data_IF_907510832858
#
_entry.id   IF_907510832858
#
_cell.length_a   1.000
_cell.length_b   1.000
_cell.length_c   1.000
_cell.angle_alpha   90.00
_cell.angle_beta   90.00
_cell.angle_gamma   90.00
#
_symmetry.space_group_name_H-M   'P 1'
#
loop_
_entity.id
_entity.type
_entity.pdbx_description
1 polymer ?
#
# COMPACT_ATOMS: atom_id res chain seq x y z
N UNK A 1 20.04 1.03 11.71
CA UNK A 1 18.95 0.37 11.50
C UNK A 1 18.07 0.50 10.12
N UNK A 2 17.86 -1.27 9.96
CA UNK A 2 17.05 -0.97 8.33
C UNK A 2 15.53 -1.09 8.53
N UNK A 3 14.74 -1.41 9.53
CA UNK A 3 13.34 -0.78 9.47
C UNK A 3 13.13 0.76 9.45
N UNK A 4 12.19 1.11 8.60
CA UNK A 4 12.14 2.89 9.00
C UNK A 4 10.88 2.28 9.34
N UNK A 5 9.63 1.42 8.94
CA UNK A 5 8.09 1.71 9.01
C UNK A 5 7.83 0.17 10.04
N UNK A 6 7.45 0.30 11.21
CA UNK A 6 6.63 -0.73 11.92
C UNK A 6 5.39 -1.04 10.71
N UNK A 7 4.80 -2.65 10.98
CA UNK A 7 3.23 -2.67 10.52
C UNK A 7 2.22 -1.22 10.99
N UNK A 8 2.30 -1.16 12.64
CA UNK A 8 1.29 -0.42 12.93
C UNK A 8 1.25 1.62 12.42
N UNK A 9 3.20 2.02 12.31
CA UNK A 9 2.98 2.95 11.35
C UNK A 9 2.49 3.39 10.40
N UNK A 10 2.85 2.24 9.78
CA UNK A 10 2.14 1.72 8.09
C UNK A 10 0.48 2.35 8.00
N UNK A 11 0.18 1.52 8.83
CA UNK A 11 -1.47 1.66 9.34
C UNK A 11 -1.79 3.12 9.39
N UNK A 12 -1.23 3.46 10.39
CA UNK A 12 -1.74 4.64 11.21
C UNK A 12 -1.12 5.89 10.26
N UNK A 13 -0.15 5.88 9.17
CA UNK A 13 -0.42 6.98 8.52
C UNK A 13 -0.65 6.52 6.41
N UNK A 14 -1.31 5.18 6.66
CA UNK A 14 -2.05 5.34 5.34
C UNK A 14 -3.64 5.31 5.85
N UNK A 15 -4.17 5.04 6.90
CA UNK A 15 -5.33 5.25 6.97
C UNK A 15 -6.19 6.39 7.25
N UNK A 16 -5.58 7.69 7.58
CA UNK A 16 -6.50 9.31 6.92
C UNK A 16 -5.93 8.98 5.39
N UNK A 17 -5.08 9.02 5.05
CA UNK A 17 -5.31 9.30 3.33
C UNK A 17 -6.32 8.04 3.18
N UNK A 18 -6.36 6.75 3.38
CA UNK A 18 -7.29 6.10 2.66
C UNK A 18 -8.64 6.58 2.81
N UNK A 19 -8.80 7.03 3.50
CA UNK A 19 -10.20 7.51 4.44
C UNK A 19 -10.67 8.90 3.39
N UNK A 20 -9.68 9.99 3.00
CA UNK A 20 -9.64 10.93 2.22
C UNK A 20 -10.04 10.73 0.78
N UNK A 21 -9.58 9.17 0.37
CA UNK A 21 -9.43 8.93 -1.16
C UNK A 21 -10.63 8.40 -1.42
N UNK A 22 -10.87 7.72 -0.38
CA UNK A 22 -12.27 6.74 -0.58
C UNK A 22 -11.87 5.37 -1.21
N UNK A 23 -10.74 4.77 -0.36
CA UNK A 23 -10.00 3.45 -1.17
C UNK A 23 -11.12 2.36 -0.19
N UNK A 24 -11.09 1.15 -0.98
CA UNK A 24 -12.00 0.05 -0.22
C UNK A 24 -11.03 -0.87 0.71
N UNK A 25 -9.78 -0.93 0.43
CA UNK A 25 -9.09 -1.38 0.74
C UNK A 25 -7.69 -1.33 0.28
N UNK A 26 -6.69 -1.79 1.19
CA UNK A 26 -5.23 -1.44 1.21
C UNK A 26 -4.32 -2.34 1.58
N UNK A 27 -3.48 -3.12 1.00
CA UNK A 27 -2.66 -4.55 2.08
C UNK A 27 -1.24 -3.83 1.47
N UNK A 28 -0.07 -4.03 2.44
CA UNK A 28 1.14 -4.20 1.95
C UNK A 28 1.59 -5.66 1.70
N UNK A 29 2.17 -5.93 0.86
CA UNK A 29 3.03 -6.68 0.44
C UNK A 29 4.52 -6.80 -0.12
N UNK A 30 5.11 -7.20 -0.87
CA UNK A 30 6.83 -7.26 -0.84
C UNK A 30 7.71 -6.91 0.53
N UNK A 31 8.80 -6.67 0.82
CA UNK A 31 10.18 -6.71 1.49
C UNK A 31 9.41 -6.27 2.57
N UNK A 32 8.48 -5.09 2.54
CA UNK A 32 7.78 -4.52 4.17
C UNK A 32 7.43 -5.19 4.88
N UNK A 33 6.35 -6.32 3.91
CA UNK A 33 5.18 -7.33 4.24
C UNK A 33 6.06 -8.33 5.02
N UNK A 34 7.08 -9.01 4.12
CA UNK A 34 8.21 -9.91 4.77
C UNK A 34 8.90 -9.27 5.87
N UNK A 35 8.96 -8.32 6.19
CA UNK A 35 9.94 -7.65 6.88
C UNK A 35 11.54 -8.28 6.63
N UNK A 36 11.55 -8.47 5.73
CA UNK A 36 12.68 -8.13 5.29
C UNK A 36 13.64 -7.48 3.88
N UNK A 37 13.04 -5.92 4.50
CA UNK A 37 13.41 -4.79 3.62
C UNK A 37 14.59 -4.36 3.84
N UNK A 38 15.13 -3.70 2.84
CA UNK A 38 16.83 -2.52 3.28
C UNK A 38 16.23 -1.30 3.60
N UNK A 39 17.50 -0.89 3.27
CA UNK A 39 17.47 0.95 3.45
C UNK A 39 17.31 1.53 1.58
N UNK A 40 17.13 0.92 1.19
CA UNK A 40 16.56 1.12 -0.76
C UNK A 40 15.26 0.49 -0.75
N UNK A 41 14.71 -0.49 0.13
CA UNK A 41 13.33 -0.73 -0.52
C UNK A 41 11.90 0.20 -0.55
N UNK A 42 11.34 -0.01 -1.64
CA UNK A 42 10.42 0.77 -1.82
C UNK A 42 9.10 -0.28 -0.91
N UNK A 43 7.98 0.89 -0.74
CA UNK A 43 6.51 0.45 -0.22
C UNK A 43 5.77 -0.15 -1.25
N UNK A 44 5.44 -1.41 -1.12
CA UNK A 44 4.43 -2.12 -1.56
C UNK A 44 3.05 -2.08 -1.46
N UNK A 45 2.05 -1.88 -2.12
CA UNK A 45 0.99 -1.75 -2.18
C UNK A 45 0.00 -2.25 -2.83
N UNK A 46 -1.39 -3.39 -2.40
CA UNK A 46 -1.81 -3.23 -3.63
C UNK A 46 -3.60 -2.72 -3.14
N UNK A 47 -4.21 -2.07 -3.29
CA UNK A 47 -5.33 -1.45 -3.42
C UNK A 47 -6.46 -1.75 -4.36
N UNK A 48 -7.72 -2.35 -3.38
CA UNK A 48 -8.99 -2.38 -4.11
C UNK A 48 -9.59 -0.92 -4.41
N UNK A 49 -9.66 -0.04 -5.29
CA UNK A 49 -9.97 1.35 -4.96
C UNK A 49 -11.29 1.61 -4.40
N UNK A 50 -12.17 0.82 -4.82
CA UNK A 50 -13.40 1.44 -4.05
C UNK A 50 -13.87 2.60 -5.20
N UNK A 51 -14.30 3.77 -4.47
CA UNK A 51 -14.97 4.94 -5.59
C UNK A 51 -13.62 5.84 -6.06
N UNK A 52 -12.42 5.62 -5.83
CA UNK A 52 -10.85 5.68 -6.43
C UNK A 52 -11.26 6.20 -8.01
N UNK A 53 -11.09 7.31 -8.72
CA UNK A 53 -11.13 7.20 -10.03
C UNK A 53 -9.95 8.08 -10.62
N UNK A 54 -9.94 7.57 -11.76
CA UNK A 54 -8.83 8.12 -12.63
C UNK A 54 -7.47 9.21 -12.06
N UNK A 55 -7.53 10.19 -12.43
CA UNK A 55 -6.21 11.18 -11.75
C UNK A 55 -6.20 11.51 -10.22
N UNK A 56 -7.40 10.71 -9.50
CA UNK A 56 -7.34 10.50 -7.78
C UNK A 56 -6.54 9.55 -7.57
N UNK A 57 -6.50 9.13 -8.06
CA UNK A 57 -5.10 7.62 -7.72
C UNK A 57 -3.97 8.06 -8.01
N UNK A 58 -3.81 8.51 -8.43
CA UNK A 58 -2.09 9.45 -8.81
C UNK A 58 -1.83 10.10 -7.81
N UNK A 59 -3.28 11.39 -7.25
CA UNK A 59 -3.12 12.48 -6.25
C UNK A 59 -2.94 11.33 -4.93
N UNK A 60 -3.46 10.41 -4.86
CA UNK A 60 -3.61 9.48 -3.56
C UNK A 60 -1.77 8.72 -3.55
N UNK A 61 -1.08 8.59 -4.73
CA UNK A 61 0.16 7.83 -4.62
C UNK A 61 1.33 9.01 -4.27
N UNK A 62 1.21 10.46 -4.96
CA UNK A 62 1.22 11.48 -4.36
C UNK A 62 1.80 11.78 -2.91
N UNK A 63 0.53 11.58 -2.41
CA UNK A 63 -0.07 12.12 -0.88
C UNK A 63 0.49 10.93 -0.21
N UNK A 64 1.00 9.82 -0.36
CA UNK A 64 1.37 8.69 0.47
C UNK A 64 2.85 8.48 0.05
N UNK A 65 3.52 9.05 -1.06
CA UNK A 65 4.58 9.31 -0.95
C UNK A 65 5.54 10.15 -0.39
N UNK A 66 4.47 11.72 0.32
CA UNK A 66 4.96 12.40 0.80
C UNK A 66 4.94 12.20 1.86
N UNK A 67 3.70 11.48 2.63
CA UNK A 67 3.82 11.58 4.09
C UNK A 67 4.91 10.35 4.54
N UNK A 68 5.14 9.31 3.83
CA UNK A 68 6.08 8.29 4.30
C UNK A 68 7.34 8.40 3.55
N UNK A 69 7.54 9.38 2.90
CA UNK A 69 8.90 9.58 2.42
C UNK A 69 9.70 8.44 1.94
N UNK A 70 9.59 8.26 1.04
CA UNK A 70 9.92 6.68 0.39
C UNK A 70 8.94 6.63 -0.78
N UNK A 71 9.70 5.74 -1.67
CA UNK A 71 8.73 5.34 -2.75
C UNK A 71 8.00 4.50 -2.95
N UNK A 72 6.36 4.56 -3.55
CA UNK A 72 5.32 3.76 -3.06
C UNK A 72 5.25 3.14 -4.73
N UNK A 73 4.61 2.00 -4.42
CA UNK A 73 4.43 1.16 -5.75
C UNK A 73 2.91 1.19 -4.97
N UNK A 74 1.83 1.33 -5.93
CA UNK A 74 0.75 1.60 -5.76
C UNK A 74 0.10 0.80 -7.01
N UNK A 75 -0.50 -0.38 -6.90
CA UNK A 75 -1.09 -1.40 -7.51
C UNK A 75 -2.64 -1.89 -7.34
N UNK A 76 -3.40 -1.17 -8.78
CA UNK A 76 -4.79 -1.69 -8.66
C UNK A 76 -4.71 -3.32 -8.13
N UNK A 77 -5.76 -4.26 -7.42
CA UNK A 77 -6.11 -5.42 -7.65
C UNK A 77 -6.12 -5.92 -8.69
N UNK A 78 -7.10 -5.20 -9.92
CA UNK A 78 -7.51 -5.53 -11.26
C UNK A 78 -6.86 -5.29 -11.71
N UNK A 79 -5.28 -4.60 -11.58
CA UNK A 79 -4.42 -4.69 -12.79
C UNK A 79 -3.65 -6.11 -12.89
N UNK A 80 -3.63 -6.79 -11.28
CA UNK A 80 -2.56 -8.03 -11.08
C UNK A 80 -3.69 -9.36 -11.85
N UNK A 81 -2.75 -10.28 -12.61
CA UNK A 81 -3.51 -11.39 -12.98
C UNK A 81 -3.03 -12.43 -11.79
N UNK A 82 -4.66 -13.50 -11.83
CA UNK A 82 -4.49 -14.45 -10.25
C UNK A 82 -3.36 -15.28 -10.05
N UNK A 83 -2.26 -15.57 -10.89
CA UNK A 83 -1.34 -15.87 -10.55
C UNK A 83 -0.25 -15.17 -9.67
N UNK A 84 0.10 -13.81 -9.80
CA UNK A 84 1.00 -13.09 -9.42
C UNK A 84 0.36 -12.61 -7.74
N UNK A 85 -1.41 -12.51 -8.17
CA UNK A 85 -2.41 -12.10 -7.00
C UNK A 85 -1.56 -13.04 -5.80
N UNK A 86 -2.47 -14.50 -6.02
CA UNK A 86 -2.03 -15.72 -5.29
C UNK A 86 -0.78 -15.46 -4.79
N UNK A 87 0.69 -15.07 -5.14
CA UNK A 87 1.94 -15.12 -4.90
C UNK A 87 1.93 -14.16 -3.75
N UNK A 88 1.32 -12.78 -3.98
CA UNK A 88 1.49 -11.78 -3.37
C UNK A 88 0.98 -11.86 -1.70
N UNK A 89 -0.36 -12.69 -1.95
CA UNK A 89 -1.56 -13.16 -0.80
C UNK A 89 -1.07 -13.70 -0.02
N UNK A 90 0.29 -14.53 -0.16
CA UNK A 90 1.00 -15.74 0.66
C UNK A 90 1.68 -14.72 2.03
N UNK A 91 2.17 -13.39 1.82
CA UNK A 91 2.71 -12.25 2.91
C UNK A 91 2.05 -11.13 3.28
N UNK A 92 1.09 -11.04 2.36
CA UNK A 92 0.52 -9.74 2.40
C UNK A 92 -0.30 -9.27 3.73
N UNK A 93 0.30 -7.63 4.24
CA UNK A 93 -0.85 -7.83 5.69
C UNK A 93 -1.52 -6.69 5.08
N UNK A 94 -2.73 -6.81 5.71
CA UNK A 94 -4.04 -5.40 5.45
C UNK A 94 -3.75 -4.62 6.27
N UNK A 95 -3.69 -3.74 5.89
CA UNK A 95 -3.23 -2.05 6.77
C UNK A 95 -4.70 -1.45 6.64
N UNK A 96 -5.35 -1.52 5.50
CA UNK A 96 -6.88 -0.51 5.78
C UNK A 96 -8.01 -0.98 5.45
N UNK A 97 -9.46 -1.35 6.04
CA UNK A 97 -10.24 -1.74 5.28
C UNK A 97 -11.65 -0.91 5.21
N UNK A 98 -12.26 -0.57 4.41
CA UNK A 98 -13.39 0.83 4.93
C UNK A 98 -14.66 -0.14 5.69
N UNK A 99 -15.02 0.79 6.18
CA UNK A 99 -16.46 0.13 7.08
C UNK A 99 -17.37 -0.17 6.08
#
# INVERSE_FOLDING_TARGET
MTEKYSIQELKDIVTPLAQKYGAQRIYLFGSYARRDMTESSDIDLRIDKGSIRGLALAGFLVDLEDALGLKVDLIPTTSLDGQFLSSIQEDEVLLYEAS
#
